data_IF_939658469846
#
_entry.id   IF_939658469846
#
_cell.length_a   1.000
_cell.length_b   1.000
_cell.length_c   1.000
_cell.angle_alpha   90.00
_cell.angle_beta   90.00
_cell.angle_gamma   90.00
#
_symmetry.space_group_name_H-M   'P 1'
#
loop_
_entity.id
_entity.type
_entity.pdbx_description
1 polymer ?
#
# COMPACT_ATOMS: atom_id res chain seq x y z
N UNK A 1 -16.88 -7.96 -63.55
CA UNK A 1 -16.81 -8.16 -62.67
C UNK A 1 -15.21 -7.14 -61.90
N UNK A 2 -15.69 -6.66 -61.12
CA UNK A 2 -14.49 -6.45 -60.32
C UNK A 2 -15.25 -5.85 -58.26
N UNK A 3 -15.66 -6.40 -57.66
CA UNK A 3 -15.20 -6.16 -55.91
C UNK A 3 -15.87 -4.40 -55.78
N UNK A 4 -16.74 -4.67 -54.97
CA UNK A 4 -16.78 -3.69 -53.81
C UNK A 4 -16.38 -3.72 -52.87
N UNK A 5 -16.56 -2.63 -52.15
CA UNK A 5 -16.24 -2.28 -50.55
C UNK A 5 -16.29 -1.31 -50.08
N UNK A 6 -17.45 -1.29 -48.72
CA UNK A 6 -18.15 -0.66 -47.69
C UNK A 6 -17.11 -1.16 -46.74
N UNK A 7 -17.75 -0.47 -45.47
CA UNK A 7 -17.57 -0.54 -44.21
C UNK A 7 -15.71 -0.45 -43.69
N UNK A 8 -15.84 0.15 -42.53
CA UNK A 8 -16.42 0.52 -41.21
C UNK A 8 -16.18 1.40 -40.71
N UNK A 9 -16.59 2.21 -39.78
CA UNK A 9 -16.17 3.45 -38.95
C UNK A 9 -15.77 2.72 -38.05
N UNK A 10 -14.26 3.29 -37.86
CA UNK A 10 -12.93 2.56 -36.93
C UNK A 10 -13.77 3.37 -35.36
N UNK A 11 -14.36 2.76 -34.63
CA UNK A 11 -14.71 2.99 -33.74
C UNK A 11 -13.12 3.34 -32.99
N UNK A 12 -12.89 4.65 -32.50
CA UNK A 12 -12.64 5.22 -31.38
C UNK A 12 -12.28 4.34 -29.66
N UNK A 13 -12.31 3.15 -29.67
CA UNK A 13 -12.65 2.84 -28.52
C UNK A 13 -11.20 2.54 -28.06
N UNK A 14 -11.03 3.92 -27.24
CA UNK A 14 -9.73 4.50 -26.65
C UNK A 14 -9.20 3.55 -26.12
N UNK A 15 -8.16 3.06 -25.56
CA UNK A 15 -7.59 2.35 -24.77
C UNK A 15 -7.44 2.40 -23.23
N UNK A 16 -8.88 1.90 -23.08
CA UNK A 16 -9.04 1.52 -21.74
C UNK A 16 -7.62 0.70 -20.91
N UNK A 17 -6.53 1.66 -20.60
CA UNK A 17 -5.51 1.06 -19.58
C UNK A 17 -6.25 0.81 -18.53
N UNK A 18 -6.42 -1.20 -18.61
CA UNK A 18 -6.68 -1.49 -17.78
C UNK A 18 -5.99 -1.12 -16.30
N UNK A 19 -6.90 0.05 -15.55
CA UNK A 19 -6.41 0.41 -14.52
C UNK A 19 -5.21 -0.58 -13.93
N UNK A 20 -3.81 0.17 -14.25
CA UNK A 20 -3.05 -0.61 -13.60
C UNK A 20 -3.02 -0.79 -12.08
N UNK A 21 -3.56 -2.03 -11.40
CA UNK A 21 -3.87 -2.34 -10.21
C UNK A 21 -2.98 -1.72 -9.18
N UNK A 22 -3.09 -0.26 -8.58
CA UNK A 22 -1.90 0.63 -8.01
C UNK A 22 -1.09 -0.32 -6.95
N UNK A 23 0.16 -0.50 -6.73
CA UNK A 23 0.72 -1.39 -5.76
C UNK A 23 1.42 -0.65 -5.09
N UNK A 24 1.87 -1.20 -3.71
CA UNK A 24 2.71 0.23 -3.04
C UNK A 24 4.13 -0.69 -3.46
N UNK A 25 4.68 -0.28 -3.44
CA UNK A 25 6.07 -0.09 -4.12
C UNK A 25 7.03 -0.54 -3.03
N UNK A 26 6.73 -0.52 -1.79
CA UNK A 26 7.58 -1.22 -0.88
C UNK A 26 6.57 -2.43 0.21
N UNK A 27 7.29 -2.83 0.10
CA UNK A 27 6.48 -4.69 1.35
C UNK A 27 6.69 -3.68 2.53
N UNK A 28 7.68 -2.35 3.17
CA UNK A 28 7.39 -2.53 4.46
C UNK A 28 7.04 -0.79 5.11
N UNK A 29 5.81 -0.66 4.16
CA UNK A 29 5.08 0.66 4.29
C UNK A 29 3.81 0.39 4.75
N UNK A 30 3.09 0.78 5.64
CA UNK A 30 1.78 0.84 5.91
C UNK A 30 0.67 1.11 4.52
N UNK A 31 -0.02 -0.28 4.42
CA UNK A 31 -1.38 0.20 3.41
C UNK A 31 -2.67 0.44 4.29
N UNK A 32 -3.00 1.95 3.98
CA UNK A 32 -4.45 2.10 4.87
C UNK A 32 -5.43 1.42 4.22
N UNK A 33 -5.37 1.05 3.45
CA UNK A 33 -6.83 0.22 2.75
C UNK A 33 -6.61 -1.51 3.38
N UNK A 34 -5.51 -1.68 3.99
CA UNK A 34 -5.75 -2.99 4.84
C UNK A 34 -5.08 -3.19 6.38
N UNK A 35 -6.63 -4.03 6.89
CA UNK A 35 -5.80 -4.26 8.15
C UNK A 35 -4.87 -5.08 9.06
N UNK A 36 -4.24 -5.55 9.71
CA UNK A 36 -3.60 -6.34 10.34
C UNK A 36 -2.37 -6.00 10.80
N UNK A 37 -1.57 -7.09 11.31
CA UNK A 37 -0.05 -7.18 11.16
C UNK A 37 0.49 -6.36 10.96
N UNK A 38 1.70 -5.46 10.55
CA UNK A 38 2.45 -4.84 9.85
C UNK A 38 3.81 -4.71 10.19
N UNK A 39 4.82 -5.37 9.99
CA UNK A 39 6.22 -5.15 10.17
C UNK A 39 7.01 -4.47 9.22
N UNK A 40 7.60 -3.82 10.24
CA UNK A 40 8.42 -2.13 10.11
C UNK A 40 9.83 -2.47 10.14
N UNK A 41 10.08 -1.66 9.21
CA UNK A 41 11.79 -2.42 9.13
C UNK A 41 12.67 -1.10 9.88
N UNK A 42 12.06 0.01 9.55
CA UNK A 42 12.83 1.31 10.35
C UNK A 42 11.33 2.52 10.60
N UNK A 43 11.20 2.49 11.71
CA UNK A 43 10.08 3.07 12.31
C UNK A 43 10.73 4.85 12.04
N UNK A 44 11.13 5.37 12.05
CA UNK A 44 11.22 7.00 11.91
C UNK A 44 11.52 6.63 10.26
N UNK A 45 11.86 5.94 9.07
CA UNK A 45 11.40 5.94 8.13
C UNK A 45 10.11 5.44 7.36
N UNK A 46 8.97 4.84 8.39
CA UNK A 46 8.19 4.26 8.04
C UNK A 46 6.75 5.31 7.22
N UNK A 47 6.73 5.05 5.81
CA UNK A 47 5.99 5.13 4.84
C UNK A 47 4.24 5.17 5.01
N UNK A 48 3.43 5.38 5.04
CA UNK A 48 1.91 5.06 4.46
C UNK A 48 1.58 5.52 3.20
N UNK A 49 0.80 4.26 2.57
CA UNK A 49 0.61 3.98 1.64
C UNK A 49 -0.96 3.81 0.97
N UNK A 50 -1.52 4.26 -0.08
CA UNK A 50 -2.67 4.59 -0.41
C UNK A 50 -2.81 4.14 -1.53
N UNK A 51 -3.91 3.35 -2.20
CA UNK A 51 -4.31 2.59 -3.47
C UNK A 51 -4.97 3.67 -4.51
N UNK A 52 -5.51 4.66 -3.84
CA UNK A 52 -6.33 6.04 -5.07
C UNK A 52 -5.26 6.81 -4.72
N UNK A 53 -4.64 7.63 -5.57
CA UNK A 53 -3.98 9.13 -5.79
C UNK A 53 -4.39 9.87 -6.47
N UNK A 54 -5.43 9.78 -6.82
CA UNK A 54 -5.76 10.71 -8.22
C UNK A 54 -6.49 11.99 -7.57
N UNK A 55 -6.80 12.07 -6.07
CA UNK A 55 -7.17 13.00 -5.39
C UNK A 55 -6.18 13.17 -4.03
N UNK A 56 -6.29 14.49 -3.37
CA UNK A 56 -6.02 14.74 -2.42
C UNK A 56 -7.12 14.01 -1.51
N UNK A 57 -6.34 13.56 -0.07
CA UNK A 57 -6.89 12.41 0.86
C UNK A 57 -6.45 12.50 2.08
N UNK A 58 -7.37 12.15 3.31
CA UNK A 58 -6.78 12.65 4.45
C UNK A 58 -7.63 11.14 5.00
N UNK A 59 -6.64 10.55 5.69
CA UNK A 59 -7.13 9.75 7.45
C UNK A 59 -6.94 10.48 8.42
N UNK A 60 -7.44 9.80 9.27
CA UNK A 60 -7.62 10.17 10.83
C UNK A 60 -6.40 8.35 11.61
N UNK A 61 -5.14 8.64 12.22
CA UNK A 61 -4.85 7.58 12.84
C UNK A 61 -5.18 7.87 14.25
N UNK A 62 -5.65 6.51 15.03
CA UNK A 62 -5.67 6.98 16.21
C UNK A 62 -4.59 5.74 17.06
N UNK A 63 -3.90 6.31 18.23
CA UNK A 63 -3.40 4.74 18.87
C UNK A 63 -4.48 4.35 20.40
N UNK A 64 -4.29 3.68 20.71
CA UNK A 64 -4.88 3.06 21.71
C UNK A 64 -4.64 3.88 23.13
N UNK A 65 -3.58 4.13 22.91
CA UNK A 65 -3.49 4.96 24.03
C UNK A 65 -4.87 6.80 24.13
N UNK A 66 -5.71 6.64 22.77
CA UNK A 66 -6.21 7.92 22.64
C UNK A 66 -5.41 9.10 22.27
N UNK A 67 -4.39 9.01 21.75
CA UNK A 67 -3.94 10.14 21.13
C UNK A 67 -4.32 9.88 19.36
N UNK A 68 -4.62 11.13 18.51
CA UNK A 68 -5.27 10.95 16.92
C UNK A 68 -4.28 12.21 16.48
N UNK A 69 -4.28 11.83 14.88
CA UNK A 69 -3.30 12.52 14.19
C UNK A 69 -3.99 12.76 12.55
N UNK A 70 -4.46 13.31 12.15
CA UNK A 70 -4.78 13.78 10.40
C UNK A 70 -3.45 13.72 9.43
N UNK A 71 -3.51 12.44 8.81
CA UNK A 71 -2.47 12.13 7.56
C UNK A 71 -3.49 12.24 6.62
N UNK A 72 -2.35 13.44 5.98
CA UNK A 72 -3.16 13.58 4.19
C UNK A 72 -1.84 13.42 3.30
N UNK A 73 -2.22 13.29 2.41
CA UNK A 73 -2.05 12.91 1.16
C UNK A 73 -2.37 14.05 -0.13
N UNK A 74 -1.08 14.62 -0.78
CA UNK A 74 -1.70 15.53 -1.76
C UNK A 74 -2.11 15.00 -3.08
N UNK A 75 -2.73 14.77 -3.81
CA UNK A 75 -3.10 14.68 -5.13
C UNK A 75 -1.95 14.24 -5.97
N UNK A 76 -2.05 13.16 -6.69
CA UNK A 76 -0.66 12.40 -7.61
C UNK A 76 0.12 11.96 -6.22
N UNK A 77 0.00 12.06 -5.05
CA UNK A 77 0.70 11.08 -3.98
C UNK A 77 0.46 9.92 -3.67
N UNK A 78 0.68 9.04 -3.54
CA UNK A 78 -0.14 7.44 -2.77
C UNK A 78 1.08 7.53 -2.24
N UNK A 79 1.93 7.89 -1.41
CA UNK A 79 2.53 8.19 0.27
C UNK A 79 2.92 9.38 0.40
N UNK A 80 3.22 9.02 1.98
CA UNK A 80 2.99 10.39 2.86
C UNK A 80 3.70 9.90 3.90
N UNK A 81 4.64 10.32 4.98
CA UNK A 81 5.11 10.32 6.39
C UNK A 81 4.56 9.62 7.33
N UNK A 82 4.66 8.93 8.39
CA UNK A 82 3.79 8.42 9.27
C UNK A 82 4.04 9.59 10.01
N UNK A 83 3.09 10.11 11.07
CA UNK A 83 3.28 11.06 11.97
C UNK A 83 3.74 10.90 12.88
N UNK A 84 4.68 11.57 13.04
CA UNK A 84 6.33 11.54 14.16
C UNK A 84 5.26 11.95 15.66
N UNK A 85 4.01 12.38 15.65
CA UNK A 85 2.61 12.75 16.90
C UNK A 85 2.31 11.22 17.55
N UNK A 86 2.71 10.49 16.68
CA UNK A 86 1.97 8.76 16.65
C UNK A 86 3.20 7.89 16.93
N UNK A 87 4.32 7.99 17.79
CA UNK A 87 5.18 7.22 18.02
C UNK A 87 4.93 5.98 17.90
N UNK A 88 5.37 4.94 16.89
CA UNK A 88 5.42 3.58 16.99
C UNK A 88 5.95 2.72 17.43
N UNK A 89 5.66 1.98 18.46
CA UNK A 89 5.68 0.84 19.65
C UNK A 89 5.34 -0.44 19.19
N UNK A 90 6.69 -1.32 19.06
CA UNK A 90 6.49 -2.84 18.53
C UNK A 90 4.81 -3.58 19.53
N UNK A 91 4.01 -3.92 18.80
CA UNK A 91 3.27 -4.64 19.59
C UNK A 91 1.59 -3.61 19.95
N UNK A 92 2.09 -2.35 19.71
CA UNK A 92 0.90 -0.98 19.58
C UNK A 92 -0.15 -1.32 18.11
N UNK A 93 -1.26 -1.11 18.66
CA UNK A 93 -2.34 -0.83 17.73
C UNK A 93 -2.99 0.35 17.32
N UNK A 94 -2.91 0.59 16.01
CA UNK A 94 -3.48 2.07 15.45
C UNK A 94 -4.78 1.85 15.08
N UNK A 95 -6.10 2.30 14.99
CA UNK A 95 -7.38 2.37 14.00
C UNK A 95 -7.14 3.67 13.01
N UNK A 96 -7.33 3.22 12.07
CA UNK A 96 -6.92 4.18 10.78
C UNK A 96 -8.64 4.44 9.95
N UNK A 97 -8.89 5.65 10.81
CA UNK A 97 -10.20 6.17 9.55
C UNK A 97 -10.42 7.15 8.29
N UNK A 98 -11.20 6.52 7.70
CA UNK A 98 -11.77 7.75 6.46
C UNK A 98 -12.32 8.23 6.61
N UNK A 99 -12.42 9.62 7.21
CA UNK A 99 -13.35 10.71 7.61
C UNK A 99 -14.62 10.95 6.60
N UNK A 100 -14.45 10.82 4.92
CA UNK A 100 -15.50 10.50 4.23
C UNK A 100 -16.63 9.62 4.04
N UNK A 101 -16.06 8.05 4.61
CA UNK A 101 -16.77 7.03 4.07
C UNK A 101 -16.97 6.63 5.63
N UNK A 102 -16.24 7.03 7.06
CA UNK A 102 -16.22 6.40 8.10
C UNK A 102 -15.91 5.02 8.41
N UNK A 103 -15.29 4.19 6.85
CA UNK A 103 -14.28 2.82 7.14
C UNK A 103 -13.47 3.32 8.29
N UNK A 104 -12.95 2.27 8.75
CA UNK A 104 -11.94 1.82 9.37
C UNK A 104 -11.30 0.39 9.50
N UNK A 105 -9.82 0.80 9.61
CA UNK A 105 -8.90 0.07 9.60
C UNK A 105 -8.30 -0.65 10.60
N UNK A 106 -7.67 -1.58 11.25
CA UNK A 106 -6.56 -1.53 12.48
C UNK A 106 -5.45 -2.38 12.50
N UNK A 107 -4.74 -1.34 11.94
CA UNK A 107 -2.88 -2.09 11.85
C UNK A 107 -1.90 -2.66 13.73
N UNK A 108 -1.36 -3.50 13.85
CA UNK A 108 -0.51 -3.92 14.55
C UNK A 108 0.84 -3.97 14.25
N UNK A 109 1.55 -3.52 15.06
CA UNK A 109 2.76 -2.70 14.50
C UNK A 109 4.04 -3.90 15.00
N UNK A 110 4.46 -4.27 14.64
CA UNK A 110 5.41 -5.35 14.41
C UNK A 110 6.79 -4.86 14.03
N UNK A 111 7.93 -4.40 15.47
CA UNK A 111 9.02 -3.71 14.64
C UNK A 111 10.22 -4.46 14.28
N UNK A 112 11.01 -4.75 13.10
CA UNK A 112 12.09 -6.18 13.01
C UNK A 112 13.19 -5.50 13.10
N UNK A 113 13.95 -5.95 14.20
CA UNK A 113 15.37 -5.17 14.67
C UNK A 113 16.61 -5.68 13.67
N UNK A 114 16.30 -6.38 12.57
CA UNK A 114 17.39 -6.75 11.92
C UNK A 114 16.75 -6.73 10.38
N UNK A 115 15.82 -5.59 9.53
CA UNK A 115 15.24 -5.86 8.47
C UNK A 115 16.36 -6.65 7.39
N UNK A 116 16.20 -7.69 7.01
CA UNK A 116 17.29 -8.57 5.38
C UNK A 116 17.07 -7.58 4.73
N UNK A 117 18.49 -7.73 3.88
CA UNK A 117 18.61 -6.71 2.60
C UNK A 117 17.71 -7.44 1.10
N UNK A 118 17.64 -9.13 1.42
CA UNK A 118 16.95 -9.72 0.48
C UNK A 118 15.78 -10.31 0.27
N UNK A 119 15.27 -10.75 -0.19
CA UNK A 119 13.97 -10.96 -0.36
C UNK A 119 13.19 -12.36 0.26
N UNK A 120 14.48 -13.56 0.80
CA UNK A 120 14.10 -14.54 1.20
C UNK A 120 14.79 -13.81 2.63
N UNK A 121 15.16 -13.85 3.04
CA UNK A 121 14.84 -12.94 4.31
C UNK A 121 13.82 -12.46 5.04
N UNK A 122 12.87 -11.31 3.96
CA UNK A 122 12.26 -10.51 4.43
C UNK A 122 11.15 -11.45 4.26
N UNK A 123 10.65 -12.52 3.55
CA UNK A 123 9.55 -13.43 3.09
C UNK A 123 9.56 -14.41 4.95
N UNK A 124 10.92 -14.58 4.96
CA UNK A 124 11.12 -15.26 6.65
C UNK A 124 10.51 -14.56 7.76
N UNK A 125 11.02 -13.07 7.85
CA UNK A 125 10.35 -12.50 8.57
C UNK A 125 8.92 -12.23 8.68
N UNK A 126 8.44 -11.99 7.79
CA UNK A 126 7.00 -11.36 7.32
C UNK A 126 6.04 -13.20 7.83
N UNK A 127 6.65 -13.96 7.14
CA UNK A 127 6.26 -15.38 8.03
C UNK A 127 6.11 -15.11 9.70
N UNK A 128 7.18 -15.38 9.74
CA UNK A 128 7.56 -15.37 11.73
C UNK A 128 6.69 -14.44 12.13
N UNK A 129 6.50 -13.61 12.01
CA UNK A 129 5.65 -12.24 12.35
C UNK A 129 4.17 -12.18 12.11
N UNK A 130 4.11 -12.93 11.19
CA UNK A 130 2.42 -13.08 10.72
C UNK A 130 2.10 -12.11 9.86
N UNK A 131 3.07 -11.25 9.38
CA UNK A 131 2.84 -9.81 8.30
C UNK A 131 2.03 -10.62 6.91
N UNK A 132 1.14 -11.35 7.01
CA UNK A 132 0.82 -11.89 5.50
C UNK A 132 0.32 -11.02 4.50
N UNK A 133 -0.40 -9.68 4.49
CA UNK A 133 -0.46 -8.70 3.78
C UNK A 133 0.55 -8.40 2.60
N UNK A 134 1.61 -8.18 3.32
CA UNK A 134 2.89 -7.68 3.02
C UNK A 134 3.71 -8.92 1.98
N UNK A 135 3.36 -9.98 2.77
CA UNK A 135 4.22 -11.21 2.48
C UNK A 135 3.52 -11.63 1.08
N UNK A 136 2.06 -11.51 0.83
CA UNK A 136 1.41 -11.09 -0.39
C UNK A 136 1.69 -10.29 -1.29
N UNK A 137 2.25 -9.27 -0.64
CA UNK A 137 2.97 -7.98 -1.80
C UNK A 137 4.08 -8.26 -2.26
N UNK A 138 5.14 -9.02 -1.55
CA UNK A 138 6.26 -9.71 -2.03
C UNK A 138 6.42 -10.88 -3.09
N UNK A 139 5.14 -11.64 -2.84
CA UNK A 139 5.11 -12.55 -3.82
C UNK A 139 5.06 -12.24 -5.22
N UNK A 140 3.49 -11.42 -4.75
CA UNK A 140 3.31 -10.06 -6.14
C UNK A 140 4.32 -9.17 -7.18
N UNK A 141 5.41 -8.51 -6.44
CA UNK A 141 5.70 -7.78 -6.72
C UNK A 141 7.29 -8.76 -7.36
N UNK A 142 7.54 -10.04 -6.42
CA UNK A 142 8.78 -11.35 -7.11
C UNK A 142 8.01 -11.80 -8.48
N UNK A 143 6.78 -11.86 -8.80
CA UNK A 143 6.20 -12.63 -10.08
C UNK A 143 5.89 -11.81 -11.33
N UNK A 144 6.28 -10.29 -11.15
CA UNK A 144 6.14 -9.16 -11.68
C UNK A 144 7.42 -9.19 -12.09
N UNK A 145 8.51 -9.13 -11.48
CA UNK A 145 9.68 -8.77 -12.39
C UNK A 145 9.99 -9.98 -13.31
N UNK A 146 10.60 -8.74 -14.35
CA UNK A 146 10.51 -9.55 -15.79
C UNK A 146 11.77 -10.56 -15.11
N UNK A 147 11.81 -12.03 -15.68
CA UNK A 147 12.64 -13.00 -15.54
C UNK A 147 14.08 -12.69 -16.16
N UNK A 148 15.22 -11.92 -15.00
CA UNK A 148 16.35 -11.47 -15.54
C UNK A 148 16.66 -12.84 -16.37
N UNK A 149 17.21 -12.38 -17.11
CA UNK A 149 18.00 -12.61 -18.38
C UNK A 149 19.39 -13.86 -18.15
#
# INVERSE_FOLDING_TARGET
MSLASAAGQRGRFGALRAAEVAHNPSVWDVDVSQGGKVCVADPAKLKVWRPDSEAASTVTIRSADGNSQQLSWAAGSATTAWPAALPLKSGASYEIEWPDTGEKSSVDIVTVESPPADLVGAAQVLIQNGCQKQLDLLVQSASRAPAGK
#
